data_IF_551993783567
#
_entry.id   IF_551993783567
#
_cell.length_a   1.000
_cell.length_b   1.000
_cell.length_c   1.000
_cell.angle_alpha   90.00
_cell.angle_beta   90.00
_cell.angle_gamma   90.00
#
_symmetry.space_group_name_H-M   'P 1'
#
loop_
_entity.id
_entity.type
_entity.pdbx_description
1 polymer ?
#
# COMPACT_ATOMS: atom_id res chain seq x y z
N UNK A 1 -6.74 16.48 1.07
CA UNK A 1 -5.71 16.54 1.15
C UNK A 1 -4.64 17.69 1.57
N UNK A 2 -4.47 17.81 3.18
CA UNK A 2 -3.98 18.87 3.55
C UNK A 2 -2.74 18.59 4.69
N UNK A 3 -1.64 19.12 4.66
CA UNK A 3 -0.63 19.74 5.65
C UNK A 3 -0.79 20.40 6.52
N UNK A 4 0.10 20.74 7.82
CA UNK A 4 0.39 21.29 8.55
C UNK A 4 1.92 21.62 9.42
N UNK A 5 1.84 22.86 9.71
CA UNK A 5 2.94 22.70 10.64
C UNK A 5 3.00 23.01 11.87
N UNK A 6 3.67 22.19 12.99
CA UNK A 6 3.90 21.14 14.25
C UNK A 6 4.85 21.79 14.71
N UNK A 7 5.20 22.60 15.62
CA UNK A 7 5.52 23.46 16.37
C UNK A 7 6.69 23.81 15.51
N UNK A 8 6.04 24.31 14.31
CA UNK A 8 7.42 25.37 13.61
C UNK A 8 7.90 24.02 12.27
N UNK A 9 8.29 23.30 12.69
CA UNK A 9 8.18 22.33 11.74
C UNK A 9 7.22 21.50 10.66
N UNK A 10 7.46 21.42 9.20
CA UNK A 10 6.95 21.07 8.24
C UNK A 10 6.90 19.72 8.10
N UNK A 11 8.06 19.15 8.65
CA UNK A 11 8.24 17.59 8.18
C UNK A 11 8.58 17.08 9.46
N UNK A 12 8.54 15.64 9.95
CA UNK A 12 9.44 15.05 10.88
C UNK A 12 10.71 14.50 10.58
N UNK A 13 11.26 13.91 11.50
CA UNK A 13 12.16 13.39 11.43
C UNK A 13 13.23 12.57 10.26
N UNK A 14 11.89 11.64 10.01
CA UNK A 14 12.10 10.56 8.69
C UNK A 14 11.83 11.71 7.62
N UNK A 15 11.90 12.72 7.42
CA UNK A 15 11.78 13.86 6.31
C UNK A 15 10.44 13.50 5.71
N UNK A 16 9.32 12.98 6.27
CA UNK A 16 8.01 13.30 5.69
C UNK A 16 7.26 14.33 6.42
N UNK A 17 6.24 15.34 5.17
CA UNK A 17 5.67 16.45 5.70
C UNK A 17 4.76 16.38 6.65
N UNK A 18 4.21 16.99 8.07
CA UNK A 18 3.69 16.59 9.15
C UNK A 18 2.14 16.60 8.15
N UNK A 19 1.06 15.95 8.82
CA UNK A 19 -0.09 16.13 7.92
C UNK A 19 -1.36 15.75 8.86
N UNK A 20 -2.75 16.03 8.28
CA UNK A 20 -4.12 16.30 8.81
C UNK A 20 -4.73 15.26 8.80
N UNK A 21 -5.29 14.45 9.58
CA UNK A 21 -6.11 13.35 9.57
C UNK A 21 -6.51 13.09 8.20
N UNK A 22 -6.62 13.91 7.30
CA UNK A 22 -7.32 13.40 5.77
C UNK A 22 -6.62 13.23 5.10
N UNK A 23 -5.60 13.08 5.12
CA UNK A 23 -4.26 12.58 4.72
C UNK A 23 -3.75 11.15 4.95
N UNK A 24 -4.28 10.47 6.21
CA UNK A 24 -4.24 9.11 6.26
C UNK A 24 -5.22 8.58 6.18
N UNK A 25 -5.26 6.89 6.76
CA UNK A 25 -6.10 6.10 5.73
C UNK A 25 -5.66 4.88 6.93
N UNK A 26 -6.55 3.52 6.74
CA UNK A 26 -6.71 2.75 8.33
C UNK A 26 -6.18 1.89 7.37
N UNK A 27 -5.22 0.52 7.51
CA UNK A 27 -5.08 -0.74 7.24
C UNK A 27 -6.11 -1.27 7.00
N UNK A 28 -6.41 -1.88 5.79
CA UNK A 28 -7.36 -3.25 5.71
C UNK A 28 -7.12 -4.22 5.25
N UNK A 29 -6.42 -5.36 5.76
CA UNK A 29 -5.78 -6.20 5.36
C UNK A 29 -6.39 -7.67 6.04
N UNK A 30 -7.18 -8.56 5.82
CA UNK A 30 -7.91 -9.87 6.17
C UNK A 30 -7.12 -10.29 7.28
N UNK A 31 -8.02 -10.63 8.21
CA UNK A 31 -7.31 -11.42 9.50
C UNK A 31 -6.20 -10.89 10.33
N UNK A 32 -6.14 -9.33 10.22
CA UNK A 32 -5.24 -8.12 10.74
C UNK A 32 -6.45 -7.79 11.83
N UNK A 33 -6.19 -7.94 13.14
CA UNK A 33 -6.61 -6.90 14.42
C UNK A 33 -6.03 -5.79 15.09
N UNK A 34 -6.95 -4.99 15.47
CA UNK A 34 -6.09 -3.89 16.64
C UNK A 34 -5.58 -3.13 15.63
N UNK A 35 -5.24 -3.14 14.49
CA UNK A 35 -5.15 -1.79 13.57
C UNK A 35 -5.65 -1.02 12.83
N UNK A 36 -6.82 -1.02 13.50
CA UNK A 36 -8.02 -0.17 12.79
C UNK A 36 -8.06 1.45 14.11
N UNK A 37 -6.93 1.46 14.78
CA UNK A 37 -6.48 2.51 15.92
C UNK A 37 -5.32 3.18 15.25
N UNK A 38 -4.85 2.49 14.25
CA UNK A 38 -3.14 3.03 13.84
C UNK A 38 -3.71 4.01 12.17
N UNK A 39 -3.98 5.16 12.21
CA UNK A 39 -4.06 5.55 10.81
C UNK A 39 -2.62 6.00 10.06
N UNK A 40 -2.73 5.78 9.50
CA UNK A 40 -1.40 5.92 8.03
C UNK A 40 -1.57 6.54 7.36
N UNK A 41 -0.09 7.33 6.76
CA UNK A 41 -0.44 8.22 5.64
C UNK A 41 -0.76 7.30 4.30
N UNK A 42 -1.54 7.98 3.58
CA UNK A 42 -1.74 7.09 1.87
C UNK A 42 -0.90 7.02 1.73
N UNK A 43 -0.63 6.26 0.79
CA UNK A 43 0.53 5.39 -0.27
C UNK A 43 1.02 4.84 -0.06
N UNK A 44 2.75 5.15 0.03
CA UNK A 44 3.38 4.17 0.32
C UNK A 44 3.66 3.74 1.83
N UNK A 45 3.39 4.62 2.67
CA UNK A 45 3.15 4.36 4.22
C UNK A 45 2.44 3.01 4.46
N UNK A 46 1.19 3.37 3.91
CA UNK A 46 -0.07 2.60 4.39
C UNK A 46 0.11 1.44 4.19
N UNK A 47 0.87 0.83 2.74
CA UNK A 47 1.39 0.13 2.13
C UNK A 47 2.31 -0.59 2.97
N UNK A 48 3.22 -0.32 3.07
CA UNK A 48 4.66 -0.49 3.56
C UNK A 48 4.34 -1.33 5.22
N UNK A 49 3.74 0.21 6.07
CA UNK A 49 3.89 -0.21 7.71
C UNK A 49 2.86 -1.22 8.05
N UNK A 50 1.29 -1.38 6.68
CA UNK A 50 0.52 -2.36 6.67
C UNK A 50 0.62 -3.66 6.63
N UNK A 51 1.49 -3.78 5.72
CA UNK A 51 2.40 -5.26 5.57
C UNK A 51 3.14 -5.73 6.59
N UNK A 52 4.19 -4.50 7.19
CA UNK A 52 4.75 -4.85 8.74
C UNK A 52 3.78 -5.04 10.02
N UNK A 53 2.35 -4.68 9.86
CA UNK A 53 1.72 -4.93 10.84
C UNK A 53 1.63 -6.25 10.94
N UNK A 54 1.04 -6.83 9.35
CA UNK A 54 0.44 -8.08 9.01
C UNK A 54 1.60 -9.40 9.10
N UNK A 55 3.02 -8.79 8.87
CA UNK A 55 4.03 -9.71 9.18
C UNK A 55 4.75 -10.03 10.29
N UNK A 56 4.55 -8.54 11.44
CA UNK A 56 4.66 -8.52 12.80
C UNK A 56 4.18 -9.65 13.50
N UNK A 57 2.66 -9.61 13.48
CA UNK A 57 2.04 -10.49 13.99
C UNK A 57 1.90 -11.99 13.80
N UNK A 58 2.26 -12.32 12.21
CA UNK A 58 2.35 -13.64 12.01
C UNK A 58 3.47 -14.04 11.95
N UNK A 59 4.59 -13.65 12.66
CA UNK A 59 6.12 -14.36 12.77
C UNK A 59 6.91 -13.54 13.47
N UNK A 60 6.89 -12.72 13.95
CA UNK A 60 7.30 -12.47 15.02
C UNK A 60 6.69 -12.42 16.81
N UNK A 61 4.85 -11.82 16.87
CA UNK A 61 4.04 -12.34 17.92
C UNK A 61 3.03 -11.74 17.55
N UNK A 62 1.98 -12.54 17.58
CA UNK A 62 0.61 -11.87 17.87
C UNK A 62 0.42 -10.36 18.34
N UNK A 63 -0.28 -9.61 18.04
CA UNK A 63 -0.51 -8.09 17.92
C UNK A 63 -1.98 -8.17 18.99
N UNK A 64 -1.56 -8.01 20.34
CA UNK A 64 -2.76 -8.31 21.49
C UNK A 64 -3.24 -6.91 21.88
N UNK A 65 -2.89 -6.02 21.34
CA UNK A 65 -2.90 -4.44 22.27
C UNK A 65 -3.06 -3.35 20.79
N UNK A 66 -4.04 -2.30 20.82
CA UNK A 66 -4.31 -0.99 20.11
C UNK A 66 -2.82 -0.80 19.72
N UNK A 67 -2.48 -0.87 17.81
CA UNK A 67 -1.68 -0.11 17.54
C UNK A 67 -1.90 1.31 17.63
N UNK A 68 -0.57 1.94 17.65
CA UNK A 68 -0.83 3.59 17.80
C UNK A 68 -0.16 4.29 16.30
N UNK A 69 -0.98 4.80 15.31
CA UNK A 69 -0.66 5.38 14.25
C UNK A 69 -0.38 7.08 13.98
N UNK A 70 -1.04 7.33 13.47
CA UNK A 70 -0.67 9.06 13.36
C UNK A 70 -1.30 9.53 14.38
N UNK A 71 -1.13 10.89 14.95
CA UNK A 71 -1.48 11.70 15.81
C UNK A 71 -1.72 13.13 15.61
N UNK A 72 -2.65 14.01 16.17
CA UNK A 72 -2.79 15.03 15.89
C UNK A 72 -1.77 15.89 17.04
N UNK A 73 -1.86 15.08 18.11
CA UNK A 73 -0.97 16.23 19.20
C UNK A 73 0.37 14.67 19.27
N UNK A 74 1.38 15.46 19.50
CA UNK A 74 2.29 14.42 20.52
C UNK A 74 3.45 14.91 21.31
N UNK A 75 3.80 14.37 22.26
CA UNK A 75 5.51 14.87 23.12
C UNK A 75 5.93 15.10 22.82
N UNK A 76 6.41 14.77 21.57
CA UNK A 76 7.75 14.67 20.72
C UNK A 76 7.48 15.60 19.33
N UNK A 77 7.15 17.07 19.79
CA UNK A 77 6.94 17.82 18.81
C UNK A 77 7.94 18.48 17.85
N UNK A 78 9.47 18.16 18.49
CA UNK A 78 10.46 18.42 17.77
C UNK A 78 10.76 19.75 18.77
N UNK A 79 12.25 20.41 17.93
CA UNK A 79 12.82 21.55 18.42
C UNK A 79 12.28 22.50 17.02
N UNK A 80 11.73 23.80 17.14
CA UNK A 80 11.31 24.08 16.27
C UNK A 80 11.77 24.85 14.93
N UNK A 81 11.68 24.47 13.65
CA UNK A 81 12.28 24.55 12.62
C UNK A 81 13.14 23.56 12.13
N UNK A 82 14.17 22.17 13.15
CA UNK A 82 14.42 21.46 12.94
C UNK A 82 13.99 20.32 12.25
N UNK A 83 12.82 19.63 11.74
CA UNK A 83 12.40 18.74 11.35
C UNK A 83 12.87 17.93 12.24
N UNK A 84 12.89 17.58 13.17
CA UNK A 84 13.06 16.40 14.26
C UNK A 84 12.03 15.84 15.38
N UNK A 85 10.82 16.11 15.02
CA UNK A 85 9.46 15.74 15.68
C UNK A 85 8.97 14.57 15.27
N UNK A 86 8.11 13.88 15.95
CA UNK A 86 7.80 12.66 16.07
C UNK A 86 6.75 12.46 14.30
N UNK A 87 7.04 11.02 13.85
CA UNK A 87 7.19 10.77 12.62
C UNK A 87 5.31 10.32 12.72
N UNK A 88 4.45 9.47 14.15
CA UNK A 88 3.44 9.89 14.64
C UNK A 88 2.83 10.92 13.54
N UNK A 89 3.27 12.52 13.53
CA UNK A 89 2.90 13.83 13.22
C UNK A 89 2.71 13.31 11.55
N UNK A 90 3.19 12.88 10.67
CA UNK A 90 3.30 12.42 9.29
C UNK A 90 2.28 11.42 9.30
N UNK A 91 1.97 10.32 9.86
CA UNK A 91 1.13 9.18 9.60
C UNK A 91 2.23 8.24 9.28
N UNK A 92 4.16 7.82 9.63
CA UNK A 92 4.54 7.16 8.58
C UNK A 92 5.58 6.07 9.63
N UNK A 93 4.82 6.35 11.20
CA UNK A 93 5.08 5.16 12.77
C UNK A 93 3.77 4.44 13.11
N UNK A 94 4.33 3.71 13.44
CA UNK A 94 3.31 2.56 14.09
C UNK A 94 4.22 2.14 15.69
N UNK A 95 3.19 2.12 16.52
CA UNK A 95 3.85 1.66 17.74
C UNK A 95 2.84 0.50 17.80
N UNK A 96 4.03 -0.74 18.36
CA UNK A 96 3.13 -2.16 18.18
C UNK A 96 3.91 -2.29 19.79
N UNK A 97 2.53 -2.97 19.98
CA UNK A 97 2.48 -3.66 21.27
C UNK A 97 3.06 -2.38 22.68
N UNK A 98 2.79 -1.52 22.48
CA UNK A 98 3.23 -0.58 23.27
C UNK A 98 3.27 -0.76 25.06
N UNK A 99 1.66 -1.49 25.68
CA UNK A 99 2.01 -1.69 27.10
C UNK A 99 3.32 -3.03 26.97
N UNK A 100 3.41 -3.09 26.54
CA UNK A 100 4.94 -4.79 26.48
C UNK A 100 6.38 -3.80 26.25
N UNK A 101 6.29 -3.29 25.63
CA UNK A 101 7.73 -2.78 24.87
C UNK A 101 7.67 -1.06 25.25
N UNK A 102 7.92 -0.63 26.61
CA UNK A 102 7.87 0.71 27.45
C UNK A 102 8.94 1.32 26.51
N UNK A 103 8.63 2.84 26.16
CA UNK A 103 9.42 3.57 25.64
C UNK A 103 10.85 3.77 26.57
N UNK A 104 12.11 4.14 25.75
CA UNK A 104 13.85 3.74 26.86
C UNK A 104 13.52 2.60 27.36
N UNK A 105 13.22 1.53 27.11
CA UNK A 105 13.47 0.54 27.80
C UNK A 105 14.18 -0.96 27.01
N UNK A 106 14.98 -1.58 27.45
CA UNK A 106 14.96 -2.86 26.41
C UNK A 106 14.43 -3.61 27.21
N UNK A 107 13.47 -4.42 26.53
CA UNK A 107 12.95 -5.57 27.68
C UNK A 107 11.70 -6.68 26.20
N UNK A 108 12.53 -6.71 24.90
CA UNK A 108 12.07 -7.58 24.05
C UNK A 108 13.25 -8.79 23.86
N UNK A 109 13.29 -9.86 24.50
CA UNK A 109 14.30 -10.89 24.00
C UNK A 109 14.70 -11.13 22.93
N UNK A 110 15.53 -11.43 23.49
CA UNK A 110 16.87 -11.89 21.98
C UNK A 110 16.37 -12.72 21.27
N UNK A 111 15.34 -13.65 21.17
CA UNK A 111 14.32 -14.78 19.91
C UNK A 111 13.64 -13.93 19.21
N UNK A 112 12.74 -12.58 19.96
CA UNK A 112 11.83 -11.68 19.52
C UNK A 112 12.75 -11.00 18.72
N UNK A 113 13.48 -10.11 19.18
CA UNK A 113 14.33 -9.53 18.15
C UNK A 113 15.33 -10.27 17.36
N UNK A 114 15.55 -11.14 16.99
CA UNK A 114 15.62 -12.19 16.22
C UNK A 114 14.75 -12.30 14.56
N UNK A 115 13.40 -12.30 15.38
CA UNK A 115 11.96 -12.46 14.46
C UNK A 115 11.98 -11.19 13.72
N UNK A 116 11.83 -9.70 14.23
CA UNK A 116 11.98 -8.51 13.98
C UNK A 116 13.15 -8.66 13.09
N UNK A 117 14.37 -8.65 12.72
CA UNK A 117 16.01 -8.39 12.40
C UNK A 117 15.24 -9.08 10.74
N UNK A 118 14.44 -10.49 11.27
CA UNK A 118 14.46 -11.30 9.61
C UNK A 118 13.41 -10.55 9.11
N UNK A 119 12.13 -9.95 9.61
CA UNK A 119 11.22 -8.86 9.16
C UNK A 119 11.83 -8.33 8.51
N UNK A 120 12.44 -6.78 9.05
CA UNK A 120 13.34 -5.77 8.77
C UNK A 120 14.43 -6.05 7.57
N UNK A 121 15.08 -7.42 7.32
CA UNK A 121 15.82 -7.92 6.34
C UNK A 121 15.01 -8.18 5.24
N UNK A 122 13.65 -8.51 5.13
CA UNK A 122 12.96 -8.74 4.21
C UNK A 122 12.27 -7.40 3.61
N UNK A 123 12.00 -6.40 4.37
CA UNK A 123 11.30 -5.07 4.04
C UNK A 123 12.79 -4.60 3.46
N UNK A 124 13.83 -5.11 3.33
CA UNK A 124 14.62 -4.43 2.45
C UNK A 124 15.05 -2.80 2.47
N UNK A 125 14.77 -2.62 3.69
CA UNK A 125 15.15 -1.17 4.54
C UNK A 125 14.28 -0.23 4.29
N UNK A 126 13.31 -0.72 3.64
CA UNK A 126 12.22 0.06 4.19
C UNK A 126 11.53 0.72 4.76
N UNK A 127 12.02 0.01 6.36
CA UNK A 127 11.15 -0.02 7.38
C UNK A 127 12.26 0.22 8.52
N UNK A 128 12.12 1.16 9.17
CA UNK A 128 13.15 1.34 10.95
C UNK A 128 13.06 1.22 11.86
N UNK A 129 13.61 0.55 12.76
CA UNK A 129 12.94 0.31 13.78
C UNK A 129 14.02 1.11 15.07
N UNK A 130 13.11 1.79 15.95
CA UNK A 130 13.32 2.85 17.07
C UNK A 130 14.18 1.96 17.94
N UNK A 131 14.08 0.54 18.41
CA UNK A 131 15.27 -0.27 19.41
C UNK A 131 16.91 0.49 18.67
N UNK A 132 17.19 0.87 17.05
CA UNK A 132 18.99 1.02 17.16
C UNK A 132 18.89 2.86 17.23
N UNK A 133 17.74 3.67 17.95
CA UNK A 133 18.18 4.74 18.59
C UNK A 133 19.10 4.46 19.61
N UNK A 134 19.69 5.83 19.77
CA UNK A 134 20.74 5.82 21.41
C UNK A 134 19.49 6.07 22.13
N UNK A 135 18.41 6.41 22.40
CA UNK A 135 17.14 6.47 23.04
C UNK A 135 16.18 5.41 22.67
N UNK A 136 15.96 3.70 23.62
CA UNK A 136 15.61 2.83 22.14
C UNK A 136 13.91 3.03 22.39
N UNK A 137 13.41 2.32 21.30
CA UNK A 137 12.48 2.88 21.25
C UNK A 137 11.73 1.29 20.62
N UNK A 138 11.35 -0.34 21.39
CA UNK A 138 11.29 -1.04 20.79
C UNK A 138 10.15 -1.71 20.03
N UNK A 139 9.13 -0.92 20.58
CA UNK A 139 7.69 -0.67 20.09
C UNK A 139 7.83 0.25 18.96
N UNK A 140 8.19 1.29 18.54
CA UNK A 140 8.33 2.14 17.47
C UNK A 140 9.11 1.69 16.14
N UNK A 141 7.94 1.59 14.88
CA UNK A 141 8.34 0.87 13.84
C UNK A 141 8.03 2.49 12.74
N UNK A 142 9.01 2.74 11.77
CA UNK A 142 8.51 4.21 10.50
C UNK A 142 9.14 3.83 9.28
N UNK A 143 8.65 4.20 8.88
CA UNK A 143 9.54 4.78 7.14
C UNK A 143 10.86 5.22 7.09
N UNK A 144 11.69 4.09 6.07
CA UNK A 144 12.83 4.31 6.62
C UNK A 144 14.08 5.76 5.40
N UNK A 145 12.89 6.14 4.46
CA UNK A 145 13.21 6.37 3.69
C UNK A 145 12.29 7.74 3.65
N UNK A 146 12.98 9.09 3.27
CA UNK A 146 12.20 10.52 3.33
C UNK A 146 11.49 10.24 2.21
N UNK A 147 10.19 11.51 2.08
CA UNK A 147 9.03 11.71 0.96
C UNK A 147 9.91 11.64 -0.27
N UNK A 148 9.04 11.23 -1.17
CA UNK A 148 9.42 11.10 -2.80
C UNK A 148 10.85 10.59 -2.88
N UNK A 149 11.79 10.02 -1.91
CA UNK A 149 12.58 8.58 -2.15
C UNK A 149 11.66 7.35 -2.96
N UNK A 150 11.83 7.00 -4.54
CA UNK A 150 11.46 6.24 -5.40
C UNK A 150 11.47 4.89 -4.43
N UNK A 151 12.38 4.42 -3.87
CA UNK A 151 12.52 2.94 -3.42
C UNK A 151 11.33 2.61 -2.63
N UNK A 152 10.34 3.66 -1.84
CA UNK A 152 9.23 3.60 -1.56
C UNK A 152 7.78 3.37 -2.29
N UNK A 153 8.21 3.50 -3.36
CA UNK A 153 7.33 3.21 -4.05
C UNK A 153 7.33 2.42 -4.97
N UNK A 154 8.53 1.85 -5.22
CA UNK A 154 8.73 0.56 -6.25
C UNK A 154 8.82 -0.74 -5.04
N UNK A 155 9.24 -0.31 -3.66
CA UNK A 155 8.81 -1.56 -2.45
C UNK A 155 7.61 -1.84 -2.21
N UNK A 156 6.68 -0.60 -2.43
CA UNK A 156 4.86 -0.62 -1.89
C UNK A 156 4.32 -1.13 -3.21
N UNK A 157 5.48 -1.07 -4.77
CA UNK A 157 4.56 -1.77 -5.41
C UNK A 157 4.49 -3.27 -5.47
N UNK A 158 6.02 -3.71 -4.88
CA UNK A 158 6.22 -5.04 -5.16
C UNK A 158 5.56 -5.79 -3.80
N UNK A 159 5.34 -5.11 -2.80
CA UNK A 159 4.17 -6.04 -1.73
C UNK A 159 2.93 -6.06 -2.38
N UNK A 160 2.05 -4.84 -3.35
CA UNK A 160 1.19 -5.26 -4.24
C UNK A 160 1.08 -6.48 -5.24
N UNK A 161 2.25 -6.22 -5.81
CA UNK A 161 2.54 -7.68 -6.70
C UNK A 161 2.39 -8.76 -5.97
N UNK A 162 2.56 -9.26 -5.15
CA UNK A 162 2.14 -10.50 -3.96
C UNK A 162 3.36 -10.82 -3.36
N UNK A 163 4.60 -9.79 -3.29
CA UNK A 163 5.71 -10.33 -2.48
C UNK A 163 5.51 -10.20 -0.72
N UNK A 164 5.97 -11.77 -0.45
CA UNK A 164 5.80 -11.78 0.55
C UNK A 164 4.20 -12.31 1.37
N UNK A 165 3.24 -12.26 -0.15
CA UNK A 165 1.84 -13.07 -0.34
C UNK A 165 1.30 -12.08 0.97
N UNK A 166 1.25 -11.18 1.02
CA UNK A 166 0.20 -10.19 1.88
C UNK A 166 -0.71 -9.85 1.48
N UNK A 167 -0.29 -9.30 -0.03
CA UNK A 167 -1.40 -8.72 -0.21
C UNK A 167 -1.59 -9.62 -1.73
N UNK A 168 -3.02 -9.67 -2.13
CA UNK A 168 -3.76 -10.39 -3.01
C UNK A 168 -2.91 -9.60 -4.44
N UNK A 169 -2.72 -10.34 -5.67
CA UNK A 169 -2.21 -9.32 -6.66
C UNK A 169 -3.55 -8.78 -7.70
N UNK A 170 -3.49 -7.41 -7.60
CA UNK A 170 -4.63 -7.20 -8.49
C UNK A 170 -5.55 -7.78 -9.59
N UNK A 171 -6.14 -8.73 -9.20
CA UNK A 171 -6.72 -9.28 -10.29
C UNK A 171 -7.02 -8.30 -11.75
N UNK A 172 -6.78 -9.37 -12.66
CA UNK A 172 -7.09 -8.21 -14.11
C UNK A 172 -8.78 -7.68 -13.97
N UNK A 173 -9.25 -6.97 -14.26
CA UNK A 173 -10.40 -6.15 -14.00
C UNK A 173 -11.00 -7.61 -14.75
N UNK A 174 -12.47 -8.02 -14.39
CA UNK A 174 -12.80 -8.92 -14.99
C UNK A 174 -13.60 -8.49 -16.48
N UNK A 175 -13.50 -9.16 -17.19
CA UNK A 175 -13.85 -8.98 -18.72
C UNK A 175 -14.80 -8.38 -18.53
N UNK A 176 -15.17 -6.95 -19.05
CA UNK A 176 -16.56 -5.88 -19.28
C UNK A 176 -17.91 -7.12 -20.03
N UNK A 177 -19.00 -7.63 -19.23
CA UNK A 177 -19.46 -7.97 -19.94
C UNK A 177 -20.42 -7.46 -20.48
N UNK A 178 -19.65 -7.44 -22.34
CA UNK A 178 -20.67 -6.49 -22.99
C UNK A 178 -22.19 -7.10 -23.10
N UNK A 179 -23.48 -6.49 -23.22
CA UNK A 179 -24.71 -7.04 -23.52
C UNK A 179 -24.88 -6.80 -25.11
N UNK A 180 -25.21 -7.57 -25.17
CA UNK A 180 -25.81 -7.95 -26.73
C UNK A 180 -26.84 -7.10 -27.12
N UNK A 181 -27.21 -6.29 -28.00
CA UNK A 181 -26.33 -5.49 -29.15
C UNK A 181 -25.76 -4.11 -28.23
N UNK A 182 -26.20 -3.72 -27.04
CA UNK A 182 -26.37 -2.52 -26.54
C UNK A 182 -24.57 -1.75 -25.95
N UNK A 183 -23.59 -2.71 -26.20
CA UNK A 183 -22.59 -2.44 -25.02
C UNK A 183 -21.24 -3.06 -26.22
N UNK A 184 -21.43 -3.35 -27.66
CA UNK A 184 -21.28 -3.66 -28.53
C UNK A 184 -20.59 -2.92 -29.42
N UNK A 185 -19.40 -2.40 -30.17
CA UNK A 185 -18.89 -1.58 -31.20
C UNK A 185 -19.92 -2.06 -32.41
N UNK A 186 -20.10 -1.10 -33.51
CA UNK A 186 -19.86 -0.73 -34.37
C UNK A 186 -19.07 -2.53 -35.60
N UNK A 187 -18.13 -2.23 -34.84
CA UNK A 187 -17.40 -3.31 -35.46
C UNK A 187 -17.15 -4.34 -35.18
N UNK A 188 -17.83 -4.84 -33.79
CA UNK A 188 -18.15 -5.88 -33.32
C UNK A 188 -19.69 -6.76 -33.58
N UNK A 189 -21.03 -5.60 -34.26
CA UNK A 189 -21.67 -5.81 -34.76
C UNK A 189 -21.74 -5.99 -36.00
N UNK A 190 -20.63 -5.84 -37.00
CA UNK A 190 -20.61 -5.88 -38.48
C UNK A 190 -19.82 -7.58 -38.46
N UNK A 191 -19.23 -7.95 -37.17
CA UNK A 191 -18.54 -9.44 -37.43
C UNK A 191 -19.62 -10.12 -37.27
N UNK A 192 -20.40 -9.73 -35.73
CA UNK A 192 -21.80 -10.46 -35.27
C UNK A 192 -22.50 -11.05 -36.73
N UNK A 193 -23.05 -9.80 -37.59
CA UNK A 193 -23.80 -9.97 -38.90
C UNK A 193 -22.84 -11.06 -39.64
N UNK A 194 -22.05 -10.79 -40.05
CA UNK A 194 -20.98 -11.40 -41.55
C UNK A 194 -20.84 -12.86 -41.15
N UNK A 195 -20.60 -13.30 -39.89
CA UNK A 195 -20.51 -14.71 -39.12
C UNK A 195 -22.02 -15.13 -39.50
N UNK A 196 -22.97 -14.71 -38.71
CA UNK A 196 -24.37 -15.03 -39.73
C UNK A 196 -24.58 -15.12 -40.70
N UNK A 197 -24.66 -13.88 -41.13
CA UNK A 197 -25.38 -13.76 -43.04
C UNK A 197 -23.99 -13.55 -43.93
N UNK A 198 -22.47 -13.87 -43.37
CA UNK A 198 -21.75 -13.34 -44.25
C UNK A 198 -21.57 -14.08 -45.52
N UNK A 199 -20.32 -13.97 -46.75
CA UNK A 199 -19.91 -14.82 -47.37
C UNK A 199 -19.93 -16.66 -47.10
N UNK A 200 -20.69 -17.43 -47.35
CA UNK A 200 -20.78 -18.35 -46.64
C UNK A 200 -22.21 -19.33 -46.03
N UNK A 201 -23.13 -18.12 -45.98
CA UNK A 201 -24.40 -18.35 -45.62
C UNK A 201 -25.03 -18.91 -46.75
N UNK A 202 -26.60 -19.78 -46.66
CA UNK A 202 -26.83 -19.97 -47.77
C UNK A 202 -27.68 -18.85 -48.51
N UNK A 203 -28.47 -18.23 -47.97
CA UNK A 203 -29.10 -17.16 -48.14
C UNK A 203 -27.93 -15.43 -48.57
N UNK A 204 -27.11 -15.62 -48.55
CA UNK A 204 -26.01 -14.74 -49.01
C UNK A 204 -25.68 -14.71 -50.59
N UNK A 205 -27.08 -14.07 -51.36
CA UNK A 205 -26.89 -13.96 -52.87
C UNK A 205 -26.02 -12.91 -52.91
N UNK A 206 -24.58 -13.81 -53.28
CA UNK A 206 -23.15 -12.56 -53.59
C UNK A 206 -23.69 -12.71 -55.63
N UNK A 207 -24.21 -11.29 -55.89
CA UNK A 207 -24.11 -10.96 -56.98
C UNK A 207 -22.55 -10.09 -57.15
N UNK A 208 -21.64 -11.14 -57.28
CA UNK A 208 -20.29 -10.36 -57.64
C UNK A 208 -19.02 -10.69 -56.30
N UNK A 209 -17.54 -10.11 -56.88
CA UNK A 209 -16.96 -9.66 -55.66
C UNK A 209 -17.17 -9.75 -54.71
N UNK A 210 -17.16 -10.12 -53.25
CA UNK A 210 -17.53 -9.88 -51.86
C UNK A 210 -16.89 -8.93 -51.39
N UNK A 211 -16.97 -8.14 -50.10
CA UNK A 211 -16.16 -7.09 -49.01
C UNK A 211 -14.97 -7.89 -48.57
N UNK A 212 -15.09 -9.51 -48.69
CA UNK A 212 -14.06 -10.11 -48.20
C UNK A 212 -13.23 -10.57 -49.43
N UNK A 213 -13.60 -10.70 -50.66
CA UNK A 213 -12.69 -10.65 -51.29
C UNK A 213 -11.86 -9.19 -52.33
N UNK A 214 -12.68 -8.15 -51.00
CA UNK A 214 -11.83 -6.58 -51.69
C UNK A 214 -10.73 -6.04 -50.69
N UNK A 215 -11.48 -7.01 -49.38
CA UNK A 215 -10.57 -6.36 -47.64
C UNK A 215 -8.92 -7.50 -47.94
N UNK A 216 -9.42 -8.42 -48.48
CA UNK A 216 -8.11 -9.58 -48.62
C UNK A 216 -7.48 -9.86 -50.03
N UNK A 217 -8.15 -9.04 -50.64
CA UNK A 217 -7.72 -9.12 -52.26
C UNK A 217 -6.12 -8.16 -52.00
N UNK A 218 -5.17 -8.89 -51.47
CA UNK A 218 -3.61 -7.96 -51.76
C UNK A 218 -3.38 -6.88 -50.98
#
# INVERSE_FOLDING_TARGET
MSFRTVNGNTHTEDGWRCCNRDECDIVRIPELYLVDTAPLRKGAPLTILGAWLYWYDRNVEEITSPVWGWSATNDVLGTPGRNDGSNHLSGTAVDVMAPKYPWQQYTMNAATQAKVRKGLALFEGSVFWGRDWSRPDEMHYQMAWPEGDKRNDAFAAKLRAGYLGIYAPAQPPAPVQKRFPQDLSDRELLEYIAEQLGPGHPDWASKGMTLRDKVWSK
#
